data_IF_376109511540
#
_entry.id   IF_376109511540
#
_cell.length_a   1.000
_cell.length_b   1.000
_cell.length_c   1.000
_cell.angle_alpha   90.00
_cell.angle_beta   90.00
_cell.angle_gamma   90.00
#
_symmetry.space_group_name_H-M   'P 1'
#
loop_
_entity.id
_entity.type
_entity.pdbx_description
1 polymer ?
#
# COMPACT_ATOMS: atom_id res chain seq x y z
N UNK A 1 -3.08 4.34 -2.61
CA UNK A 1 -3.96 3.32 -2.44
C UNK A 1 -4.42 2.16 -3.27
N UNK A 2 -4.29 1.04 -2.88
CA UNK A 2 -5.00 -0.15 -3.89
C UNK A 2 -4.93 -1.40 -2.92
N UNK A 3 -6.54 -2.29 -3.05
CA UNK A 3 -6.55 -3.26 -2.13
C UNK A 3 -6.46 -4.01 -2.59
N UNK A 4 -6.21 -5.77 -2.28
CA UNK A 4 -6.62 -6.99 -2.75
C UNK A 4 -6.72 -7.52 -1.44
N UNK A 5 -7.46 -9.00 -1.72
CA UNK A 5 -8.12 -9.71 -1.66
C UNK A 5 -7.25 -11.34 -1.25
N UNK A 6 -6.10 -11.10 -1.84
CA UNK A 6 -4.92 -11.67 -1.71
C UNK A 6 -3.68 -12.08 -1.18
N UNK A 7 -3.28 -13.05 -0.43
CA UNK A 7 -1.94 -12.97 0.74
C UNK A 7 -0.66 -12.78 -0.23
N UNK A 8 -1.18 -12.59 -1.28
CA UNK A 8 0.13 -12.06 -2.37
C UNK A 8 -0.45 -10.97 -2.87
N UNK A 9 0.22 -9.37 -1.97
CA UNK A 9 0.06 -8.46 -2.89
C UNK A 9 0.38 -7.41 -3.14
N UNK A 10 0.51 -8.19 -4.64
CA UNK A 10 1.33 -7.40 -5.86
C UNK A 10 0.50 -6.04 -6.42
N UNK A 11 1.07 -4.92 -6.31
CA UNK A 11 1.00 -3.70 -7.00
C UNK A 11 0.54 -3.78 -8.39
N UNK A 12 -0.36 -3.21 -9.10
CA UNK A 12 -0.80 -3.35 -10.52
C UNK A 12 -0.24 -2.82 -11.20
N UNK A 13 0.53 -2.81 -12.69
CA UNK A 13 1.12 -1.84 -13.14
C UNK A 13 0.05 -0.28 -13.07
N UNK A 14 -1.15 -0.52 -13.31
CA UNK A 14 -1.68 1.13 -13.07
C UNK A 14 -1.24 1.80 -11.60
N UNK A 15 -1.22 1.52 -10.32
CA UNK A 15 -0.82 1.54 -9.52
C UNK A 15 0.80 1.87 -9.36
N UNK A 16 1.59 1.44 -9.99
CA UNK A 16 2.99 2.23 -10.07
C UNK A 16 2.55 3.61 -11.18
N UNK A 17 2.52 3.68 -12.25
CA UNK A 17 1.63 4.53 -13.17
C UNK A 17 1.28 5.88 -12.33
N UNK A 18 0.35 5.53 -11.61
CA UNK A 18 -0.45 6.81 -10.83
C UNK A 18 0.53 7.28 -9.72
N UNK A 19 1.83 6.26 -9.20
CA UNK A 19 2.61 6.71 -8.50
C UNK A 19 3.22 8.11 -9.19
N UNK A 20 4.33 7.87 -10.18
CA UNK A 20 4.69 8.85 -11.18
C UNK A 20 3.77 10.25 -11.49
N UNK A 21 2.52 9.93 -11.67
CA UNK A 21 1.94 11.24 -11.41
C UNK A 21 1.52 11.62 -10.62
N UNK A 22 1.01 11.06 -9.46
CA UNK A 22 0.34 12.13 -8.27
C UNK A 22 1.62 12.46 -7.32
N UNK A 23 2.62 11.36 -7.10
CA UNK A 23 3.96 11.65 -6.03
C UNK A 23 3.62 11.87 -4.71
N UNK A 24 2.83 10.97 -4.24
CA UNK A 24 1.80 11.20 -2.92
C UNK A 24 3.44 10.78 -1.81
N UNK A 25 3.04 11.54 -0.54
CA UNK A 25 4.38 11.22 0.57
C UNK A 25 4.32 9.77 0.52
N UNK A 26 3.45 8.82 0.88
CA UNK A 26 2.81 7.48 1.05
C UNK A 26 2.12 6.55 -0.10
N UNK A 27 2.78 5.46 -0.24
CA UNK A 27 1.99 4.60 -0.99
C UNK A 27 1.76 2.69 0.14
N UNK A 28 0.74 2.81 -0.48
CA UNK A 28 0.22 1.27 0.28
C UNK A 28 -0.48 0.43 -0.56
N UNK A 29 -0.14 -1.16 -0.62
CA UNK A 29 -1.45 -1.90 -0.94
C UNK A 29 -1.98 -2.80 0.42
N UNK A 30 -3.39 -2.48 0.17
CA UNK A 30 -4.10 -2.89 1.33
C UNK A 30 -4.65 -4.25 1.46
N UNK A 31 -3.82 -5.30 2.19
CA UNK A 31 -4.28 -6.69 1.89
C UNK A 31 -4.55 -7.41 3.56
N UNK A 32 -5.59 -8.62 3.27
CA UNK A 32 -5.80 -9.40 4.27
C UNK A 32 -4.76 -10.20 5.58
N UNK A 33 -3.34 -9.85 5.02
CA UNK A 33 -2.45 -10.47 5.94
C UNK A 33 -2.21 -9.50 7.18
N UNK A 34 -1.36 -10.01 8.60
CA UNK A 34 -1.53 -9.46 9.60
C UNK A 34 0.07 -8.35 9.52
N UNK A 35 0.70 -8.38 8.77
CA UNK A 35 2.13 -7.90 8.77
C UNK A 35 2.10 -6.42 7.76
N UNK A 36 3.60 -5.68 7.95
CA UNK A 36 3.75 -4.42 6.94
C UNK A 36 5.35 -4.53 6.41
N UNK A 37 5.56 -4.77 5.12
CA UNK A 37 6.70 -5.31 4.25
C UNK A 37 6.38 -4.42 2.67
N UNK A 38 7.81 -4.20 2.83
CA UNK A 38 8.17 -3.60 1.41
C UNK A 38 7.56 -4.24 0.23
N UNK A 39 7.16 -4.08 -0.69
CA UNK A 39 6.50 -4.91 -1.85
C UNK A 39 7.20 -3.80 -3.23
N UNK A 40 8.40 -2.88 -3.07
CA UNK A 40 8.69 -2.31 -4.53
C UNK A 40 8.99 -0.85 -3.79
N UNK A 41 10.04 0.16 -4.66
CA UNK A 41 10.29 1.40 -4.53
C UNK A 41 9.13 2.19 -3.57
N UNK A 42 9.43 2.92 -2.62
CA UNK A 42 8.37 3.87 -1.56
C UNK A 42 7.16 2.64 -1.11
N UNK A 43 7.02 1.38 -1.89
CA UNK A 43 5.45 1.16 -1.94
C UNK A 43 5.82 -0.07 0.15
N UNK A 44 4.92 -0.21 0.36
CA UNK A 44 4.13 -0.86 1.22
C UNK A 44 3.04 -1.55 1.41
N UNK A 45 2.73 -3.24 1.73
CA UNK A 45 2.08 -3.75 1.72
C UNK A 45 1.17 -3.82 3.34
N UNK A 46 0.62 -3.92 4.01
CA UNK A 46 0.10 -3.58 4.90
C UNK A 46 -1.68 -3.56 5.38
N UNK A 47 -1.98 -4.13 6.77
CA UNK A 47 -3.42 -4.94 6.19
C UNK A 47 -3.69 -3.25 6.97
N UNK A 48 -5.37 -3.07 6.35
CA UNK A 48 -6.22 -1.95 6.47
C UNK A 48 -5.89 -0.86 7.88
N UNK A 49 -6.28 -2.10 8.98
CA UNK A 49 -6.00 -1.41 10.26
C UNK A 49 -4.73 -0.65 11.20
N UNK A 50 -3.44 -0.89 10.03
CA UNK A 50 -2.22 -0.76 10.64
C UNK A 50 -2.39 1.11 9.41
N UNK A 51 -2.82 1.23 8.15
CA UNK A 51 -2.43 2.29 7.72
C UNK A 51 -3.97 3.30 8.32
N UNK A 52 -4.83 2.99 8.39
CA UNK A 52 -6.05 3.67 9.43
C UNK A 52 -5.14 4.67 10.41
N UNK A 53 -4.44 3.43 11.29
CA UNK A 53 -3.81 3.84 12.47
C UNK A 53 -2.66 4.85 12.22
N UNK A 54 -1.97 4.81 11.35
CA UNK A 54 -0.97 5.43 10.75
C UNK A 54 -1.63 7.02 9.79
N UNK A 55 -2.24 7.01 9.23
CA UNK A 55 -3.12 8.14 8.86
C UNK A 55 -3.77 8.93 9.83
N UNK A 56 -4.52 8.27 11.12
CA UNK A 56 -5.05 9.41 12.05
C UNK A 56 -3.81 9.62 13.24
N UNK A 57 -2.75 9.60 12.84
CA UNK A 57 -1.74 9.81 13.94
C UNK A 57 -0.74 10.79 13.03
N UNK A 58 -1.00 11.11 12.05
CA UNK A 58 -0.41 12.44 11.13
C UNK A 58 -1.49 13.68 11.05
#
# INVERSE_FOLDING_TARGET
MEVKRSLDPRPSRGFHEALKDLKPQEAFVIYPGGETFPVGEGVFAAPLGAVMERLWRG
#
